data_IF_952752797215
#
_entry.id   IF_952752797215
#
_cell.length_a   1.000
_cell.length_b   1.000
_cell.length_c   1.000
_cell.angle_alpha   90.00
_cell.angle_beta   90.00
_cell.angle_gamma   90.00
#
_symmetry.space_group_name_H-M   'P 1'
#
loop_
_entity.id
_entity.type
_entity.pdbx_description
1 polymer ?
#
# COMPACT_ATOMS: atom_id res chain seq x y z
N UNK A 1 6.76 -7.69 16.00
CA UNK A 1 6.36 -6.25 15.15
C UNK A 1 4.88 -5.99 14.87
N UNK A 2 4.06 -5.10 14.98
CA UNK A 2 3.18 -4.69 14.27
C UNK A 2 2.50 -3.49 13.48
N UNK A 3 2.36 -4.21 12.10
CA UNK A 3 2.08 -4.30 10.78
C UNK A 3 0.59 -3.32 10.38
N UNK A 4 0.49 -2.25 9.91
CA UNK A 4 -0.58 -1.68 8.84
C UNK A 4 -0.08 -2.21 7.12
N UNK A 5 -1.11 -3.01 7.14
CA UNK A 5 -0.97 -2.71 5.51
C UNK A 5 -1.76 -2.50 4.45
N UNK A 6 -2.12 -1.50 3.69
CA UNK A 6 -2.42 -1.05 3.22
C UNK A 6 -2.96 -1.72 1.15
N UNK A 7 -3.69 -1.82 0.73
CA UNK A 7 -4.05 -2.64 -0.95
C UNK A 7 -2.72 -3.70 -0.42
N UNK A 8 -3.30 -4.65 0.70
CA UNK A 8 -2.40 -5.93 0.96
C UNK A 8 -2.65 -6.96 -0.33
N UNK A 9 -3.85 -7.22 -0.83
CA UNK A 9 -3.77 -8.12 -2.09
C UNK A 9 -3.76 -9.67 -1.48
N UNK A 10 -3.69 -10.57 -1.45
CA UNK A 10 -3.39 -11.71 -0.88
C UNK A 10 -2.36 -12.10 0.53
N UNK A 11 -1.70 -10.70 0.88
CA UNK A 11 -1.07 -11.02 2.26
C UNK A 11 0.69 -11.45 1.91
N UNK A 12 1.10 -10.97 0.79
CA UNK A 12 2.60 -11.20 0.45
C UNK A 12 3.33 -10.36 1.24
N UNK A 13 2.99 -9.14 2.14
CA UNK A 13 3.55 -8.57 3.08
C UNK A 13 3.86 -9.65 3.99
N UNK A 14 3.38 -10.42 4.61
CA UNK A 14 3.01 -11.24 5.78
C UNK A 14 4.15 -12.30 5.30
N UNK A 15 4.14 -13.20 4.18
CA UNK A 15 5.03 -13.83 3.39
C UNK A 15 6.56 -13.28 3.28
N UNK A 16 6.29 -12.20 2.94
CA UNK A 16 8.24 -11.57 3.04
C UNK A 16 8.20 -11.60 4.56
N UNK A 17 7.65 -10.59 5.81
CA UNK A 17 8.17 -11.12 6.78
C UNK A 17 8.61 -12.13 7.47
N UNK A 18 7.71 -13.41 7.37
CA UNK A 18 8.11 -14.96 7.62
C UNK A 18 9.79 -15.33 6.60
N UNK A 19 9.42 -15.20 5.73
CA UNK A 19 10.77 -15.30 5.04
C UNK A 19 12.11 -14.34 5.57
N UNK A 20 11.75 -13.58 6.16
CA UNK A 20 12.73 -12.48 6.54
C UNK A 20 13.51 -12.95 8.41
N UNK A 21 12.80 -13.59 8.42
CA UNK A 21 12.45 -14.27 10.17
C UNK A 21 11.93 -13.08 10.64
N UNK A 22 11.37 -12.29 10.79
CA UNK A 22 10.58 -11.10 11.35
C UNK A 22 9.18 -11.23 12.20
N UNK A 23 9.20 -11.67 13.05
CA UNK A 23 7.97 -12.24 13.86
C UNK A 23 7.01 -11.24 14.17
N UNK A 24 5.71 -11.48 13.56
CA UNK A 24 4.76 -10.67 13.40
C UNK A 24 3.56 -10.59 14.49
N UNK A 25 3.81 -9.80 15.61
CA UNK A 25 2.64 -10.25 16.74
C UNK A 25 1.19 -9.37 16.04
N UNK A 26 1.24 -8.47 15.31
CA UNK A 26 -0.47 -7.77 14.77
C UNK A 26 0.10 -7.29 13.83
N UNK A 27 -1.02 -8.20 12.52
CA UNK A 27 -0.60 -7.73 11.54
C UNK A 27 -2.02 -7.25 10.71
N UNK A 28 -2.44 -6.00 10.45
CA UNK A 28 -3.97 -5.39 10.03
C UNK A 28 -3.77 -5.05 8.60
N UNK A 29 -5.07 -5.35 7.98
CA UNK A 29 -4.98 -5.63 6.49
C UNK A 29 -6.11 -4.74 5.91
N UNK A 30 -6.39 -3.66 4.74
CA UNK A 30 -6.86 -2.92 4.67
C UNK A 30 -6.99 -3.60 3.17
N UNK A 31 -7.94 -4.15 2.37
CA UNK A 31 -8.24 -4.96 1.24
C UNK A 31 -9.64 -5.03 0.50
N UNK A 32 -10.23 -4.98 -0.29
CA UNK A 32 -11.60 -4.59 -0.64
C UNK A 32 -11.89 -6.30 -1.69
N UNK A 33 -11.12 -6.46 -2.51
CA UNK A 33 -11.26 -7.73 -3.09
C UNK A 33 -11.10 -8.57 -2.33
N UNK A 34 -12.67 -9.85 -2.39
CA UNK A 34 -13.50 -10.62 -1.85
C UNK A 34 -12.04 -12.17 -2.01
N UNK A 35 -12.12 -12.79 -3.10
CA UNK A 35 -10.96 -13.47 -3.47
C UNK A 35 -9.98 -13.28 -2.60
N UNK A 36 -9.05 -12.20 -2.80
CA UNK A 36 -7.84 -11.92 -2.18
C UNK A 36 -8.20 -11.89 -0.87
N UNK A 37 -9.14 -12.05 -0.12
CA UNK A 37 -9.34 -11.62 1.84
C UNK A 37 -9.63 -13.41 1.94
N UNK A 38 -9.96 -13.89 0.85
CA UNK A 38 -10.12 -15.38 1.19
C UNK A 38 -9.11 -16.37 1.59
N UNK A 39 -8.13 -15.42 0.50
CA UNK A 39 -6.75 -16.61 0.32
C UNK A 39 -5.59 -16.49 1.05
N UNK A 40 -6.26 -14.91 1.51
CA UNK A 40 -5.72 -14.49 2.83
C UNK A 40 -5.55 -14.83 4.60
N UNK A 41 -7.23 -15.05 4.37
CA UNK A 41 -7.34 -15.91 5.48
C UNK A 41 -7.35 -17.28 5.47
N UNK A 42 -7.36 -18.18 4.28
CA UNK A 42 -6.77 -19.17 4.25
C UNK A 42 -5.47 -19.75 5.00
N UNK A 43 -4.55 -18.94 4.56
CA UNK A 43 -3.42 -19.08 4.58
C UNK A 43 -2.67 -17.89 5.89
N UNK A 44 -3.25 -16.79 6.54
CA UNK A 44 -3.02 -16.64 7.68
C UNK A 44 -3.99 -15.95 8.55
N UNK A 45 -5.18 -16.29 9.33
CA UNK A 45 -6.40 -16.84 9.89
C UNK A 45 -6.28 -15.38 10.92
N UNK A 46 -4.60 -15.21 11.46
CA UNK A 46 -4.72 -13.40 12.43
C UNK A 46 -4.97 -12.86 11.61
N UNK A 47 -4.93 -12.88 10.90
CA UNK A 47 -4.51 -11.09 10.20
C UNK A 47 -6.22 -10.75 10.06
N UNK A 48 -6.16 -9.46 10.43
CA UNK A 48 -7.37 -8.37 10.84
C UNK A 48 -7.61 -7.33 9.66
N UNK A 49 -8.96 -8.13 8.74
CA UNK A 49 -9.21 -7.69 7.29
C UNK A 49 -10.27 -6.36 8.68
N UNK A 50 -9.81 -4.96 7.13
CA UNK A 50 -10.54 -3.83 7.54
C UNK A 50 -11.28 -3.13 6.74
N UNK A 51 -10.94 -3.68 5.39
CA UNK A 51 -11.69 -3.29 4.18
C UNK A 51 -11.28 -2.54 3.43
N UNK A 52 -12.08 -1.56 3.13
CA UNK A 52 -11.71 0.37 2.55
C UNK A 52 -11.06 0.97 3.41
N UNK A 53 -9.76 1.25 2.09
CA UNK A 53 -8.89 2.68 2.85
C UNK A 53 -9.41 3.28 2.94
N UNK A 54 -10.36 4.30 2.12
CA UNK A 54 -10.87 5.90 2.41
C UNK A 54 -11.77 5.35 3.51
N UNK A 55 -12.60 4.35 3.74
CA UNK A 55 -13.22 4.44 5.36
C UNK A 55 -12.86 4.42 6.47
N UNK A 56 -11.48 3.77 6.64
CA UNK A 56 -10.49 4.01 7.58
C UNK A 56 -9.76 4.89 8.72
N UNK A 57 -10.06 5.23 9.83
CA UNK A 57 -9.22 5.63 11.19
C UNK A 57 -7.66 5.11 11.16
N UNK A 58 -6.97 6.00 10.77
CA UNK A 58 -5.58 5.44 10.61
C UNK A 58 -4.86 5.64 12.55
N UNK A 59 -5.76 6.51 13.14
CA UNK A 59 -4.96 7.34 14.06
C UNK A 59 -4.91 5.85 15.20
N UNK A 60 -6.07 4.96 15.18
CA UNK A 60 -6.15 3.81 16.14
C UNK A 60 -4.64 2.99 15.71
N UNK A 61 -3.43 3.19 14.90
CA UNK A 61 -3.15 2.49 14.25
C UNK A 61 -1.44 3.21 14.99
N UNK A 62 -1.75 4.12 15.58
CA UNK A 62 -0.42 5.01 16.29
C UNK A 62 0.00 4.68 17.00
N UNK A 63 1.46 4.71 16.41
CA UNK A 63 2.96 3.60 16.87
C UNK A 63 2.91 2.53 16.36
N UNK A 64 2.25 1.41 15.30
CA UNK A 64 2.94 0.72 14.84
C UNK A 64 4.21 0.77 14.31
N UNK A 65 4.71 -0.38 13.94
CA UNK A 65 6.36 -0.73 13.63
C UNK A 65 5.79 0.11 12.22
N UNK A 66 5.63 -0.72 11.12
CA UNK A 66 5.88 -0.93 9.89
C UNK A 66 4.64 -0.56 9.16
N UNK A 67 4.08 0.57 8.53
CA UNK A 67 3.45 0.23 7.39
C UNK A 67 4.06 0.30 5.75
N UNK A 68 2.97 -0.68 5.44
CA UNK A 68 3.48 -1.23 3.83
C UNK A 68 2.68 -1.33 2.98
N UNK A 69 2.37 -0.96 1.62
CA UNK A 69 1.55 -1.04 0.62
C UNK A 69 2.00 -0.64 -0.51
N UNK A 70 1.42 -1.14 -1.58
CA UNK A 70 1.48 -0.49 -2.80
C UNK A 70 0.23 -0.03 -3.50
N UNK A 71 -0.17 1.04 -4.02
CA UNK A 71 -1.58 1.24 -4.30
C UNK A 71 -1.68 0.89 -5.47
N UNK A 72 -2.98 0.51 -6.33
CA UNK A 72 -2.93 -0.04 -7.54
C UNK A 72 -2.25 0.59 -9.00
N UNK A 73 -1.32 0.25 -9.61
CA UNK A 73 -1.15 0.93 -10.73
C UNK A 73 -1.83 0.96 -12.26
N UNK A 74 -3.25 0.08 -11.90
CA UNK A 74 -3.41 0.08 -13.22
C UNK A 74 -3.87 1.54 -13.75
N UNK A 75 -4.08 2.58 -13.16
CA UNK A 75 -3.70 3.74 -13.83
C UNK A 75 -3.04 4.70 -14.23
N UNK A 76 -1.66 4.18 -13.38
CA UNK A 76 -0.13 4.32 -14.11
C UNK A 76 0.44 4.28 -14.99
N UNK A 77 0.38 2.53 -15.19
CA UNK A 77 0.90 1.41 -15.97
C UNK A 77 0.92 1.79 -17.73
N UNK A 78 1.98 2.02 -18.26
CA UNK A 78 1.97 1.86 -19.56
C UNK A 78 1.13 1.33 -20.56
N UNK A 79 1.33 -0.15 -19.97
CA UNK A 79 0.34 -1.09 -20.53
C UNK A 79 -1.47 -0.47 -20.43
N UNK A 80 -1.84 0.93 -19.96
CA UNK A 80 -3.05 1.46 -20.01
C UNK A 80 -2.88 2.31 -21.14
N UNK A 81 -1.47 2.42 -21.46
CA UNK A 81 -1.26 3.40 -22.76
C UNK A 81 -1.87 3.40 -23.79
N UNK A 82 -2.73 2.07 -23.92
CA UNK A 82 -2.80 1.57 -25.40
C UNK A 82 -4.64 1.69 -25.67
N UNK A 83 -5.34 2.21 -24.05
CA UNK A 83 -6.31 2.80 -24.18
C UNK A 83 -6.65 4.08 -24.46
N UNK A 84 -5.67 4.78 -24.23
CA UNK A 84 -5.91 6.51 -24.14
C UNK A 84 -6.08 7.45 -22.60
N UNK A 85 -6.30 6.30 -21.35
CA UNK A 85 -6.96 6.70 -20.17
C UNK A 85 -6.07 6.41 -18.96
N UNK A 86 -4.79 6.54 -19.40
CA UNK A 86 -3.61 6.67 -18.56
C UNK A 86 -3.47 7.82 -17.78
N UNK A 87 -3.46 8.04 -16.66
CA UNK A 87 -3.32 8.88 -15.62
C UNK A 87 -1.49 9.48 -15.64
N UNK A 88 -0.87 10.62 -16.01
CA UNK A 88 0.42 11.00 -15.83
C UNK A 88 0.08 12.36 -15.00
N UNK A 89 -0.63 12.54 -14.16
CA UNK A 89 -0.56 13.60 -13.67
C UNK A 89 -0.69 13.54 -11.73
N UNK A 90 -0.55 14.45 -10.91
CA UNK A 90 -0.78 13.91 -9.41
C UNK A 90 -2.56 14.13 -9.31
N UNK A 91 -3.13 13.33 -10.23
CA UNK A 91 -4.71 13.93 -10.17
C UNK A 91 -5.37 12.63 -10.40
N UNK A 92 -6.48 12.42 -10.13
CA UNK A 92 -7.65 11.18 -10.82
C UNK A 92 -7.44 10.33 -9.47
N UNK A 93 -7.89 8.91 -9.85
CA UNK A 93 -8.35 7.80 -9.09
C UNK A 93 -6.92 7.07 -8.67
N UNK A 94 -5.92 7.28 -9.53
CA UNK A 94 -4.97 6.79 -8.97
C UNK A 94 -3.45 7.14 -7.82
N UNK A 95 -3.96 8.58 -7.76
CA UNK A 95 -3.69 9.44 -6.76
C UNK A 95 -4.40 9.36 -5.88
N UNK A 96 -5.68 9.68 -5.36
CA UNK A 96 -6.54 9.49 -4.55
C UNK A 96 -6.50 8.16 -3.84
N UNK A 97 -5.72 7.30 -4.50
CA UNK A 97 -5.56 5.77 -3.90
C UNK A 97 -4.00 6.08 -2.93
N UNK A 98 -3.45 6.42 -3.59
CA UNK A 98 -1.67 6.86 -3.02
C UNK A 98 -2.26 7.76 -2.17
N UNK A 99 -3.12 8.93 -2.21
CA UNK A 99 -3.16 9.61 -0.89
C UNK A 99 -4.03 9.17 0.00
N UNK A 100 -4.23 7.72 0.03
CA UNK A 100 -4.49 7.02 1.63
C UNK A 100 -3.30 6.66 2.14
N UNK A 101 -2.72 6.28 1.18
CA UNK A 101 -1.18 5.58 2.00
C UNK A 101 -0.52 6.81 2.69
N UNK A 102 -0.22 8.34 2.03
CA UNK A 102 0.01 8.81 2.81
C UNK A 102 -0.78 9.32 3.69
N UNK A 103 -2.21 9.61 4.03
CA UNK A 103 -2.97 9.83 4.87
C UNK A 103 -2.42 8.89 6.33
N UNK A 104 -1.99 7.42 5.99
CA UNK A 104 -1.98 6.22 6.70
C UNK A 104 -0.62 6.42 7.30
N UNK A 105 0.42 7.08 6.76
CA UNK A 105 1.74 7.50 6.78
C UNK A 105 1.53 8.69 8.32
N UNK A 106 0.89 9.66 7.97
CA UNK A 106 0.62 10.69 8.75
C UNK A 106 0.00 10.38 9.61
N UNK A 107 -1.23 9.76 9.98
CA UNK A 107 -2.27 9.47 10.77
C UNK A 107 -1.93 8.29 12.07
N UNK A 108 -1.14 7.04 11.37
CA UNK A 108 -0.80 6.09 12.19
C UNK A 108 0.83 6.29 12.37
N UNK A 109 1.69 7.28 12.43
CA UNK A 109 2.76 7.27 12.43
C UNK A 109 4.08 6.13 12.48
N UNK A 110 4.22 5.70 11.85
CA UNK A 110 4.56 4.46 11.63
C UNK A 110 6.19 4.20 12.01
N UNK A 111 6.81 3.64 12.71
CA UNK A 111 8.32 3.83 12.72
C UNK A 111 9.06 3.47 11.46
N UNK A 112 8.69 2.85 10.52
CA UNK A 112 9.10 2.28 9.20
C UNK A 112 7.71 2.17 8.39
N UNK A 113 8.46 2.93 7.41
CA UNK A 113 7.74 2.14 6.05
C UNK A 113 8.13 1.81 4.73
N UNK A 114 6.66 1.04 4.23
CA UNK A 114 7.56 0.99 2.72
C UNK A 114 6.28 0.88 1.80
N UNK A 115 6.80 1.47 0.37
CA UNK A 115 5.64 2.01 -0.64
C UNK A 115 6.25 0.90 -1.76
N UNK A 116 5.91 0.57 -2.57
CA UNK A 116 5.88 -0.02 -3.56
C UNK A 116 4.70 -0.08 -5.15
N UNK A 117 5.24 0.50 -6.28
CA UNK A 117 4.64 0.77 -7.15
C UNK A 117 5.44 0.62 -8.82
N UNK A 118 4.66 0.78 -9.92
CA UNK A 118 5.06 0.64 -11.19
C UNK A 118 6.08 1.57 -11.44
N UNK A 119 7.27 1.04 -11.87
CA UNK A 119 8.10 2.20 -12.38
C UNK A 119 7.74 2.73 -13.81
N UNK A 120 7.36 2.19 -14.08
CA UNK A 120 6.42 2.74 -15.73
C UNK A 120 5.64 3.96 -15.57
N UNK A 121 5.69 4.38 -14.41
CA UNK A 121 4.49 5.56 -14.19
C UNK A 121 5.01 7.02 -14.56
N UNK A 122 4.36 7.70 -14.99
CA UNK A 122 4.96 9.22 -15.46
C UNK A 122 5.69 9.83 -14.32
N UNK A 123 6.63 10.56 -14.77
CA UNK A 123 8.27 11.42 -14.25
C UNK A 123 7.35 12.42 -13.57
N UNK A 124 6.06 13.09 -13.87
CA UNK A 124 6.04 13.83 -12.88
C UNK A 124 4.99 13.51 -11.77
N UNK A 125 4.16 12.13 -11.66
CA UNK A 125 4.40 10.97 -10.84
C UNK A 125 5.16 10.73 -9.57
N UNK A 126 5.94 10.32 -10.55
CA UNK A 126 7.63 9.91 -9.64
C UNK A 126 7.47 10.96 -8.52
N UNK A 127 8.03 11.93 -9.25
CA UNK A 127 8.36 13.44 -8.49
C UNK A 127 7.65 13.43 -7.59
N UNK A 128 6.25 13.64 -7.59
CA UNK A 128 5.26 14.27 -6.53
C UNK A 128 5.04 13.13 -5.29
N UNK A 129 5.40 11.59 -5.68
CA UNK A 129 5.30 10.44 -4.90
C UNK A 129 6.67 11.12 -4.02
N UNK A 130 7.41 11.02 -4.21
CA UNK A 130 9.05 11.04 -3.72
C UNK A 130 9.00 12.90 -2.81
N UNK A 131 8.44 13.73 -3.18
CA UNK A 131 7.95 14.92 -2.66
C UNK A 131 6.97 14.43 -1.49
N UNK A 132 5.99 13.93 -1.47
CA UNK A 132 4.93 13.33 -0.26
C UNK A 132 5.54 12.27 0.78
N UNK A 133 6.71 11.34 0.27
CA UNK A 133 7.38 10.04 0.45
C UNK A 133 8.71 10.77 1.73
N UNK A 134 9.06 11.78 1.03
CA UNK A 134 10.15 12.29 1.56
C UNK A 134 11.63 11.15 1.18
N UNK A 135 11.51 10.99 0.12
CA UNK A 135 12.59 9.72 -0.03
C UNK A 135 12.64 9.46 -1.48
N UNK A 136 13.90 9.12 -1.81
CA UNK A 136 14.21 9.03 -3.27
C UNK A 136 13.60 7.32 -3.49
N UNK A 137 12.95 7.27 -4.71
CA UNK A 137 12.45 5.23 -4.98
C UNK A 137 13.82 4.37 -5.28
N UNK A 138 13.74 3.16 -5.19
CA UNK A 138 14.90 2.24 -5.28
C UNK A 138 13.95 1.65 -6.65
N UNK A 139 14.85 1.50 -7.69
CA UNK A 139 14.81 0.85 -8.61
C UNK A 139 15.09 -0.80 -8.75
N UNK A 140 14.23 -1.54 -8.52
CA UNK A 140 14.75 -3.07 -8.94
C UNK A 140 14.16 -3.67 -10.00
#
# INVERSE_FOLDING_TARGET
MKVLSLFDGISCGMVALERAGIPVERYVAYEIEEDAIKISNKNYSQIEHCGDVFKADYTKYEGFDLLIGGSPCTHWSIARSRWNDRETTASGIGWELFSQYVRALKEAKPKYFLYENNYSMSKDIKEQITKELGVEPIYI
#
